data_IF_114801898126
#
_entry.id   IF_114801898126
#
_cell.length_a   1.000
_cell.length_b   1.000
_cell.length_c   1.000
_cell.angle_alpha   90.00
_cell.angle_beta   90.00
_cell.angle_gamma   90.00
#
_symmetry.space_group_name_H-M   'P 1'
#
loop_
_entity.id
_entity.type
_entity.pdbx_description
1 polymer ?
#
# COMPACT_ATOMS: atom_id res chain seq x y z
N UNK A 1 -16.01 -4.83 -4.26
CA UNK A 1 -17.46 -5.75 -4.39
C UNK A 1 -16.16 -6.93 -3.39
N UNK A 2 -16.72 -7.79 -2.51
CA UNK A 2 -16.57 -9.06 -1.78
C UNK A 2 -15.49 -9.88 -2.81
N UNK A 3 -14.59 -10.49 -2.51
CA UNK A 3 -14.12 -11.15 -3.97
C UNK A 3 -14.70 -12.77 -3.62
N UNK A 4 -14.34 -13.19 -4.56
CA UNK A 4 -15.16 -14.90 -4.74
C UNK A 4 -14.42 -15.97 -4.34
N UNK A 5 -14.69 -17.15 -4.31
CA UNK A 5 -13.80 -17.70 -3.16
C UNK A 5 -13.17 -18.52 -4.10
N UNK A 6 -13.02 -18.78 -5.53
CA UNK A 6 -11.94 -18.83 -6.43
C UNK A 6 -10.82 -17.57 -6.42
N UNK A 7 -11.58 -16.79 -6.71
CA UNK A 7 -10.52 -15.32 -6.57
C UNK A 7 -9.67 -15.39 -5.03
N UNK A 8 -10.27 -15.69 -4.10
CA UNK A 8 -9.97 -15.96 -2.69
C UNK A 8 -8.41 -17.00 -2.33
N UNK A 9 -9.37 -18.16 -3.51
CA UNK A 9 -7.85 -19.18 -3.46
C UNK A 9 -6.69 -19.10 -4.07
N UNK A 10 -7.04 -17.94 -5.50
CA UNK A 10 -5.62 -17.66 -6.21
C UNK A 10 -5.21 -16.76 -5.05
N UNK A 11 -5.36 -15.70 -5.06
CA UNK A 11 -4.70 -15.14 -4.15
C UNK A 11 -3.84 -15.63 -2.42
N UNK A 12 -4.43 -16.23 -2.13
CA UNK A 12 -3.75 -17.35 -1.12
C UNK A 12 -2.81 -18.27 -1.75
N UNK A 13 -2.69 -18.48 -2.63
CA UNK A 13 -1.55 -18.61 -3.55
C UNK A 13 -0.32 -18.49 -3.98
N UNK A 14 -0.44 -17.28 -4.11
CA UNK A 14 0.30 -16.29 -4.44
C UNK A 14 1.82 -16.68 -3.66
N UNK A 15 2.61 -16.36 -4.03
CA UNK A 15 4.22 -16.48 -3.46
C UNK A 15 4.15 -16.03 -2.29
N UNK A 16 4.11 -14.43 -2.18
CA UNK A 16 3.98 -13.92 -0.91
C UNK A 16 3.21 -14.59 0.40
N UNK A 17 1.67 -15.41 0.10
CA UNK A 17 0.92 -15.82 0.69
C UNK A 17 1.63 -16.83 1.27
N UNK A 18 2.02 -17.75 0.58
CA UNK A 18 2.82 -18.82 0.42
C UNK A 18 3.83 -18.58 1.57
N UNK A 19 4.99 -17.72 1.50
CA UNK A 19 5.68 -17.43 2.03
C UNK A 19 5.93 -16.83 3.47
N UNK A 20 4.47 -16.36 3.89
CA UNK A 20 3.72 -15.81 4.82
C UNK A 20 3.51 -17.23 5.83
N UNK A 21 2.69 -17.83 5.26
CA UNK A 21 1.73 -18.98 5.89
C UNK A 21 3.09 -19.75 6.26
N UNK A 22 3.70 -19.78 5.20
CA UNK A 22 5.22 -21.30 5.56
C UNK A 22 6.13 -20.51 7.28
N UNK A 23 6.33 -18.92 7.06
CA UNK A 23 7.00 -18.58 7.96
C UNK A 23 5.92 -18.10 9.09
N UNK A 24 4.52 -19.16 8.79
CA UNK A 24 3.81 -18.70 10.09
C UNK A 24 3.70 -17.24 10.50
N UNK A 25 3.92 -16.00 9.52
CA UNK A 25 3.60 -14.76 9.80
C UNK A 25 1.84 -14.38 9.80
N UNK A 26 1.13 -15.60 9.35
CA UNK A 26 -0.21 -15.38 8.63
C UNK A 26 -0.65 -17.08 8.69
N UNK A 27 -1.84 -16.88 9.12
CA UNK A 27 -2.15 -18.40 9.41
C UNK A 27 -4.03 -18.34 8.30
N UNK A 28 -4.31 -18.66 7.53
CA UNK A 28 -5.74 -18.87 7.07
C UNK A 28 -6.15 -20.24 6.96
N UNK A 29 -7.18 -20.15 7.58
CA UNK A 29 -8.28 -21.31 7.79
C UNK A 29 -8.61 -22.46 6.74
N UNK A 30 -8.66 -23.76 6.34
CA UNK A 30 -8.90 -24.60 5.51
C UNK A 30 -9.77 -24.12 4.49
N UNK A 31 -11.30 -23.45 5.39
CA UNK A 31 -12.11 -23.36 4.33
C UNK A 31 -11.95 -21.56 3.12
N UNK A 32 -10.53 -21.34 3.47
CA UNK A 32 -10.65 -19.48 3.42
C UNK A 32 -10.98 -18.09 3.61
N UNK A 33 -11.73 -18.44 4.89
CA UNK A 33 -12.65 -17.39 5.27
C UNK A 33 -11.96 -16.24 5.69
N UNK A 34 -11.31 -16.62 7.12
CA UNK A 34 -10.77 -16.31 7.55
C UNK A 34 -9.27 -15.97 7.86
N UNK A 35 -8.41 -15.28 7.97
CA UNK A 35 -7.12 -15.18 8.19
C UNK A 35 -6.57 -14.76 9.54
N UNK A 36 -5.23 -15.12 10.48
CA UNK A 36 -4.88 -14.78 11.43
C UNK A 36 -3.92 -14.26 11.33
N UNK A 37 -3.81 -12.70 11.92
CA UNK A 37 -1.66 -12.53 11.85
C UNK A 37 -1.34 -12.76 13.17
N UNK A 38 -0.07 -13.24 12.77
CA UNK A 38 1.00 -13.38 13.98
C UNK A 38 2.03 -12.30 14.15
N UNK A 39 0.94 -11.03 14.39
CA UNK A 39 1.65 -9.22 14.90
C UNK A 39 1.53 -9.84 16.49
N UNK A 40 1.83 -7.97 16.57
CA UNK A 40 1.87 -7.20 18.25
C UNK A 40 0.30 -7.79 18.80
N UNK A 41 -0.72 -7.73 17.77
CA UNK A 41 -1.98 -7.79 18.90
C UNK A 41 -3.06 -9.03 18.12
N UNK A 42 -1.79 -9.88 17.70
CA UNK A 42 -2.82 -10.96 17.33
C UNK A 42 -4.03 -11.18 16.32
N UNK A 43 -4.11 -10.66 15.82
CA UNK A 43 -5.40 -10.32 14.81
C UNK A 43 -6.18 -11.32 14.34
N UNK A 44 -7.62 -11.59 14.24
CA UNK A 44 -8.43 -12.31 13.50
C UNK A 44 -9.28 -11.81 11.94
N UNK A 45 -9.38 -11.81 10.90
CA UNK A 45 -10.55 -11.16 10.04
C UNK A 45 -10.71 -11.52 9.16
N UNK A 46 -12.00 -11.76 8.39
CA UNK A 46 -12.61 -11.95 7.67
C UNK A 46 -12.03 -11.74 6.16
N UNK A 47 -11.64 -12.97 5.39
CA UNK A 47 -10.98 -12.45 3.65
C UNK A 47 -12.08 -12.01 3.18
N UNK A 48 -13.57 -12.36 3.05
CA UNK A 48 -14.47 -11.67 2.19
C UNK A 48 -14.08 -10.19 2.30
N UNK A 49 -13.66 -9.31 3.50
CA UNK A 49 -13.27 -8.27 3.00
C UNK A 49 -12.68 -7.61 1.91
N UNK A 50 -13.18 -6.76 1.31
CA UNK A 50 -12.40 -6.45 -0.18
C UNK A 50 -10.59 -5.47 0.08
N UNK A 51 -10.78 -5.10 1.29
CA UNK A 51 -9.80 -4.43 1.41
C UNK A 51 -8.28 -5.45 2.30
N UNK A 52 -9.11 -6.89 2.61
CA UNK A 52 -8.32 -7.92 3.70
C UNK A 52 -6.91 -8.20 3.27
N UNK A 53 -7.07 -8.27 1.91
CA UNK A 53 -5.74 -8.80 0.77
C UNK A 53 -4.99 -7.87 0.52
N UNK A 54 -5.35 -6.60 0.47
CA UNK A 54 -4.38 -5.35 0.46
C UNK A 54 -3.42 -5.29 1.41
N UNK A 55 -4.28 -5.03 2.89
CA UNK A 55 -3.87 -5.12 4.23
C UNK A 55 -2.81 -6.41 4.69
N UNK A 56 -3.09 -7.53 4.14
CA UNK A 56 -2.68 -8.65 4.36
C UNK A 56 -1.27 -9.08 3.64
N UNK A 57 -1.06 -8.29 2.28
CA UNK A 57 -0.26 -8.07 1.23
C UNK A 57 0.53 -6.95 2.05
N UNK A 58 0.51 -5.68 2.59
CA UNK A 58 1.05 -4.80 2.69
C UNK A 58 1.53 -5.25 4.28
N UNK A 59 1.24 -6.25 5.19
CA UNK A 59 1.70 -6.29 6.57
C UNK A 59 2.96 -7.42 6.08
N UNK A 60 2.83 -8.44 4.89
CA UNK A 60 3.38 -9.47 4.37
C UNK A 60 4.52 -8.29 4.14
N UNK A 61 4.62 -7.09 3.30
CA UNK A 61 5.71 -6.46 2.74
C UNK A 61 6.53 -5.78 3.37
N UNK A 62 6.06 -5.49 4.77
CA UNK A 62 6.38 -4.52 5.57
C UNK A 62 7.24 -5.51 6.38
N UNK A 63 7.23 -7.41 6.36
CA UNK A 63 7.95 -8.00 7.20
C UNK A 63 9.37 -8.32 5.94
N UNK A 64 8.63 -8.74 5.25
CA UNK A 64 9.87 -9.20 4.14
C UNK A 64 10.37 -8.08 2.96
N UNK A 65 9.95 -6.92 2.71
CA UNK A 65 10.80 -6.13 1.73
C UNK A 65 11.30 -5.30 2.79
N UNK A 66 10.52 -4.67 3.72
CA UNK A 66 10.80 -3.44 5.15
C UNK A 66 11.51 -4.27 6.16
N UNK A 67 12.12 -5.25 6.11
CA UNK A 67 12.62 -5.71 7.36
C UNK A 67 12.01 -5.46 9.16
N UNK A 68 10.91 -5.34 9.10
CA UNK A 68 10.07 -5.04 9.81
C UNK A 68 9.25 -6.28 11.02
N UNK A 69 10.10 -6.60 11.73
CA UNK A 69 9.45 -7.56 12.70
C UNK A 69 7.86 -7.85 13.14
N UNK A 70 7.54 -8.79 13.02
CA UNK A 70 5.82 -8.99 13.12
C UNK A 70 5.61 -8.45 14.25
N UNK A 71 6.26 -8.76 15.24
CA UNK A 71 5.97 -8.13 17.34
C UNK A 71 5.86 -6.84 16.99
N UNK A 72 6.49 -5.92 15.86
CA UNK A 72 6.27 -4.30 15.95
C UNK A 72 5.12 -3.69 15.13
N UNK A 73 4.41 -4.49 14.82
CA UNK A 73 3.61 -4.01 13.66
C UNK A 73 2.23 -4.83 14.00
N UNK A 74 1.13 -3.75 14.36
CA UNK A 74 -0.19 -4.39 14.96
C UNK A 74 -1.03 -4.17 13.69
N UNK A 75 -2.51 -5.15 13.43
CA UNK A 75 -3.09 -4.97 12.24
C UNK A 75 -4.91 -4.71 12.70
N UNK A 76 -5.26 -4.09 12.46
CA UNK A 76 -6.61 -3.28 12.89
C UNK A 76 -6.62 -2.83 14.23
N UNK A 77 -5.52 -2.03 15.26
CA UNK A 77 -5.37 -1.50 15.71
C UNK A 77 -6.68 -0.34 16.50
N UNK A 78 -7.03 -0.28 17.78
CA UNK A 78 -7.91 0.45 17.89
C UNK A 78 -7.16 2.09 18.33
N UNK A 79 -7.53 2.55 17.94
CA UNK A 79 -6.84 4.28 18.40
C UNK A 79 -7.52 5.07 18.28
N UNK A 80 -7.51 6.21 19.79
CA UNK A 80 -7.91 7.41 20.28
C UNK A 80 -7.96 8.11 18.90
N UNK A 81 -9.32 9.20 18.33
CA UNK A 81 -9.15 9.91 17.91
C UNK A 81 -9.74 11.54 18.45
N UNK A 82 -9.39 11.87 19.55
CA UNK A 82 -10.18 13.04 19.95
C UNK A 82 -11.00 12.08 20.69
N UNK A 83 -12.64 12.55 20.58
CA UNK A 83 -13.29 11.70 21.39
C UNK A 83 -14.03 10.55 20.95
N UNK A 84 -13.81 10.23 19.66
CA UNK A 84 -13.81 8.81 18.78
C UNK A 84 -12.75 7.54 18.98
N UNK A 85 -13.17 6.96 19.09
CA UNK A 85 -12.50 5.40 18.84
C UNK A 85 -12.23 4.94 17.77
N UNK A 86 -11.49 4.81 16.82
CA UNK A 86 -11.28 4.16 15.53
C UNK A 86 -10.35 3.26 14.84
N UNK A 87 -10.51 2.32 14.03
CA UNK A 87 -10.04 1.22 13.80
C UNK A 87 -8.32 1.66 13.06
N UNK A 88 -7.24 1.44 13.12
CA UNK A 88 -6.32 2.07 12.09
C UNK A 88 -5.96 0.30 12.08
N UNK A 89 -5.46 0.33 9.97
CA UNK A 89 -5.54 -1.14 9.28
C UNK A 89 -4.53 -1.09 9.70
N UNK A 90 -3.43 -0.80 9.66
CA UNK A 90 -2.03 -1.65 9.92
C UNK A 90 -0.94 -0.12 10.74
N UNK A 91 -0.55 -0.15 11.83
CA UNK A 91 0.50 0.49 12.93
C UNK A 91 1.68 -0.26 12.79
N UNK A 92 3.20 0.68 12.44
CA UNK A 92 4.35 0.02 12.75
C UNK A 92 4.95 0.93 14.40
N UNK A 93 5.45 0.27 14.90
CA UNK A 93 6.33 0.79 15.71
C UNK A 93 7.40 1.08 15.69
N UNK A 94 8.61 1.32 16.34
CA UNK A 94 9.95 1.64 16.46
C UNK A 94 9.72 -0.13 17.27
N UNK A 95 11.07 -0.27 17.69
CA UNK A 95 11.78 -1.72 18.20
C UNK A 95 11.40 -2.01 19.72
N UNK A 96 11.19 -0.59 20.53
CA UNK A 96 10.92 -0.79 21.69
C UNK A 96 9.43 -0.75 21.81
N UNK A 97 8.36 -0.53 20.75
CA UNK A 97 6.77 -0.87 20.79
C UNK A 97 5.86 0.47 21.79
N UNK A 98 6.71 1.72 22.12
CA UNK A 98 6.42 2.72 22.19
C UNK A 98 6.20 3.60 21.54
N UNK A 99 6.30 3.78 20.15
CA UNK A 99 6.27 4.54 19.65
C UNK A 99 6.05 4.03 18.29
N UNK A 100 4.36 5.08 17.56
CA UNK A 100 4.46 4.33 16.20
C UNK A 100 5.13 5.12 15.13
N UNK A 101 5.77 4.36 14.06
CA UNK A 101 6.56 4.94 13.25
C UNK A 101 5.77 5.82 11.48
N UNK A 102 5.20 3.97 11.38
CA UNK A 102 4.24 4.43 10.20
C UNK A 102 2.94 4.04 10.21
N UNK A 103 1.83 4.51 9.63
CA UNK A 103 0.86 4.18 9.73
C UNK A 103 0.33 3.69 8.35
N UNK A 104 -0.14 2.52 8.12
CA UNK A 104 -0.59 2.14 6.85
C UNK A 104 -2.22 2.12 6.54
N UNK A 105 -2.82 3.38 5.32
CA UNK A 105 -3.94 2.71 5.20
C UNK A 105 -4.03 2.20 4.10
N UNK A 106 -5.21 0.71 4.08
CA UNK A 106 -5.00 0.41 3.13
C UNK A 106 -6.80 0.25 2.63
N UNK A 107 -7.33 0.37 0.92
CA UNK A 107 -8.33 0.27 0.59
C UNK A 107 -8.50 -0.72 -0.58
N UNK A 108 -9.67 -1.13 -1.05
CA UNK A 108 -9.38 -1.83 -2.16
C UNK A 108 -9.45 -1.47 -3.64
N UNK A 109 -8.81 -2.55 -4.19
CA UNK A 109 -8.42 -2.49 -5.88
C UNK A 109 -8.88 -1.37 -6.67
N UNK A 110 -10.05 -1.67 -6.39
CA UNK A 110 -11.09 -1.04 -7.47
C UNK A 110 -11.44 0.50 -7.06
N UNK A 111 -10.68 1.20 -6.05
CA UNK A 111 -10.60 2.42 -5.50
C UNK A 111 -10.42 3.60 -6.26
N UNK A 112 -11.65 4.34 -6.22
CA UNK A 112 -11.38 5.80 -7.09
C UNK A 112 -10.50 6.59 -6.74
N UNK A 113 -9.83 7.85 -7.81
CA UNK A 113 -9.09 8.72 -7.00
C UNK A 113 -9.29 9.85 -6.00
N UNK A 114 -10.90 9.74 -6.23
CA UNK A 114 -10.87 10.93 -5.17
C UNK A 114 -11.18 10.18 -3.47
N UNK A 115 -12.24 8.55 -3.54
CA UNK A 115 -11.97 8.14 -2.61
C UNK A 115 -10.28 7.93 -1.90
N UNK A 116 -9.73 7.63 -2.97
CA UNK A 116 -7.95 7.00 -2.40
C UNK A 116 -7.66 8.49 -1.52
N UNK A 117 -7.63 9.87 -2.34
CA UNK A 117 -7.44 10.97 -1.67
C UNK A 117 -7.86 11.34 -0.18
N UNK A 118 -9.60 10.63 0.09
CA UNK A 118 -10.03 10.72 1.47
C UNK A 118 -9.08 9.71 2.52
N UNK A 119 -8.40 8.57 1.79
CA UNK A 119 -7.76 7.76 2.42
C UNK A 119 -6.52 8.17 3.18
N UNK A 120 -5.67 9.16 2.13
CA UNK A 120 -4.45 10.19 2.64
C UNK A 120 -5.07 11.22 3.47
N UNK A 121 -5.72 11.47 3.51
CA UNK A 121 -6.63 12.33 4.48
C UNK A 121 -7.02 11.71 6.08
N UNK A 122 -7.23 10.56 5.86
CA UNK A 122 -7.70 9.61 7.12
C UNK A 122 -6.04 9.76 7.48
N UNK A 123 -5.26 8.74 6.73
CA UNK A 123 -3.72 8.28 7.26
C UNK A 123 -3.24 9.59 7.74
N UNK A 124 -3.41 11.01 7.13
CA UNK A 124 -2.46 11.95 7.90
C UNK A 124 -3.27 12.35 8.86
N UNK A 125 -4.66 12.11 9.16
CA UNK A 125 -5.24 12.17 10.68
C UNK A 125 -4.91 11.20 11.94
N UNK A 126 -4.47 10.00 11.55
CA UNK A 126 -4.47 9.08 12.32
C UNK A 126 -2.82 9.49 12.86
N UNK A 127 -1.62 9.51 11.81
CA UNK A 127 -0.54 10.06 12.25
C UNK A 127 0.01 10.94 12.76
N UNK A 128 -0.81 11.87 12.81
CA UNK A 128 -0.73 13.17 13.30
C UNK A 128 -0.82 13.31 14.68
N UNK A 129 -2.27 12.44 15.53
CA UNK A 129 -2.65 12.11 16.28
C UNK A 129 -1.84 10.81 17.39
N UNK A 130 -1.18 9.98 16.06
CA UNK A 130 -0.71 9.02 16.90
C UNK A 130 0.65 10.05 16.96
N UNK A 131 1.36 10.89 16.49
CA UNK A 131 2.77 11.52 16.62
C UNK A 131 3.68 10.37 15.28
N UNK A 132 3.23 9.76 14.21
CA UNK A 132 3.86 9.02 13.64
C UNK A 132 4.71 9.76 12.39
N UNK A 133 5.56 9.39 12.22
CA UNK A 133 6.56 9.74 10.88
C UNK A 133 6.30 9.59 9.74
N UNK A 134 6.04 8.44 9.32
CA UNK A 134 5.14 8.23 7.88
C UNK A 134 4.05 7.44 8.21
N UNK A 135 3.33 8.03 6.31
CA UNK A 135 2.03 7.15 6.19
C UNK A 135 2.72 6.56 4.75
N UNK A 136 2.06 5.52 4.77
CA UNK A 136 1.76 4.81 3.20
C UNK A 136 0.54 4.46 3.95
N UNK A 137 -0.29 4.76 2.13
CA UNK A 137 -1.78 4.79 1.59
C UNK A 137 -1.57 3.85 0.28
N UNK A 138 -2.19 2.47 0.04
CA UNK A 138 -2.16 1.66 -0.65
C UNK A 138 -3.67 0.57 -0.97
N UNK A 139 -3.61 0.54 -2.26
CA UNK A 139 -4.59 -0.25 -2.94
C UNK A 139 -3.98 -1.62 -3.22
N UNK A 140 -2.97 -1.57 -3.18
CA UNK A 140 -2.22 -3.22 -3.71
C UNK A 140 -1.48 -2.26 -5.25
N UNK A 141 -2.74 -1.58 -6.16
CA UNK A 141 -2.25 -1.20 -7.02
C UNK A 141 -1.43 0.08 -7.35
N UNK A 142 -2.18 1.37 -6.84
CA UNK A 142 -1.64 2.43 -6.38
C UNK A 142 -1.14 2.32 -5.31
N UNK A 143 -0.05 3.49 -4.72
CA UNK A 143 0.56 3.71 -3.50
C UNK A 143 1.44 5.00 -3.09
N UNK A 144 0.96 5.75 -1.95
CA UNK A 144 1.68 7.21 -2.02
C UNK A 144 2.17 6.81 -0.39
N UNK A 145 3.09 7.97 -0.32
CA UNK A 145 4.07 7.75 0.47
C UNK A 145 4.41 9.59 1.49
N UNK A 146 4.60 9.04 2.83
CA UNK A 146 4.48 10.87 3.18
C UNK A 146 5.22 10.41 4.46
N UNK A 147 6.16 11.68 4.50
CA UNK A 147 6.72 11.69 5.85
C UNK A 147 6.16 12.99 6.45
N UNK A 148 5.77 13.02 7.73
CA UNK A 148 5.25 14.04 8.33
C UNK A 148 6.46 15.00 9.21
N UNK A 149 6.76 16.36 8.66
CA UNK A 149 7.67 17.49 9.12
C UNK A 149 7.57 16.92 10.49
N UNK A 150 8.91 16.89 11.29
CA UNK A 150 9.55 17.35 12.66
C UNK A 150 9.11 18.87 13.06
N UNK A 151 8.64 19.66 11.86
CA UNK A 151 8.84 21.07 12.20
C UNK A 151 7.16 21.90 12.35
N UNK A 152 7.19 22.80 13.08
CA UNK A 152 5.45 23.65 12.94
C UNK A 152 5.65 24.62 11.52
N UNK A 153 4.92 24.69 10.94
CA UNK A 153 3.83 23.86 10.76
C UNK A 153 3.56 22.49 10.80
N UNK A 154 3.17 21.55 11.00
CA UNK A 154 3.30 20.17 10.34
C UNK A 154 2.67 19.87 8.99
N UNK A 155 4.25 19.60 8.32
CA UNK A 155 3.75 18.94 6.39
C UNK A 155 3.86 17.78 6.25
N UNK A 156 2.98 17.46 5.28
CA UNK A 156 2.95 16.24 4.62
C UNK A 156 3.99 16.69 3.70
N UNK A 157 5.47 15.80 3.12
CA UNK A 157 6.23 15.93 2.66
C UNK A 157 6.44 14.58 1.78
N UNK A 158 5.83 13.97 0.03
CA UNK A 158 5.60 13.55 -0.64
C UNK A 158 7.03 12.47 -0.91
N UNK A 159 6.82 11.29 -0.24
CA UNK A 159 7.88 10.32 -0.72
C UNK A 159 8.04 9.45 -1.16
N UNK A 160 8.75 8.37 -2.35
CA UNK A 160 8.82 7.51 -3.28
C UNK A 160 8.57 6.43 -2.73
N UNK A 161 9.35 6.03 -1.23
CA UNK A 161 8.65 4.90 -0.22
C UNK A 161 8.47 5.22 0.81
N UNK A 162 8.55 4.38 1.89
CA UNK A 162 8.85 4.12 3.45
C UNK A 162 10.28 4.02 3.31
N UNK A 163 10.54 3.86 4.33
CA UNK A 163 11.70 3.87 5.01
C UNK A 163 11.96 1.99 5.51
N UNK A 164 13.31 1.36 5.31
CA UNK A 164 13.40 0.20 5.71
C UNK A 164 13.65 0.30 7.49
N UNK A 165 13.16 -0.52 8.07
CA UNK A 165 13.71 -0.96 9.61
C UNK A 165 15.01 -0.24 9.89
N UNK A 166 16.20 -0.52 9.14
CA UNK A 166 17.58 -0.35 9.20
C UNK A 166 17.65 0.51 8.17
N UNK A 167 17.30 0.95 7.55
CA UNK A 167 17.56 1.52 6.43
C UNK A 167 17.29 3.19 5.85
N UNK A 168 18.25 3.50 4.83
CA UNK A 168 17.50 4.60 4.31
C UNK A 168 16.76 4.91 3.54
N UNK A 169 15.95 5.51 3.00
CA UNK A 169 15.14 5.53 1.51
C UNK A 169 16.13 6.23 0.36
N UNK A 170 15.92 4.90 -0.53
CA UNK A 170 16.75 5.31 -1.61
C UNK A 170 15.76 6.19 -3.05
N UNK A 171 16.75 6.94 -3.35
CA UNK A 171 16.60 7.93 -4.57
C UNK A 171 15.38 7.90 -5.41
N UNK A 172 15.68 6.37 -6.13
CA UNK A 172 14.69 5.84 -6.48
C UNK A 172 14.63 4.55 -6.42
N UNK A 173 13.26 3.97 -6.71
CA UNK A 173 12.44 2.76 -5.84
C UNK A 173 12.70 1.65 -7.16
N UNK A 174 13.27 1.72 -8.11
CA UNK A 174 13.66 1.27 -9.25
C UNK A 174 14.75 1.39 -10.43
N UNK A 175 15.89 0.81 -10.69
CA UNK A 175 16.77 1.38 -11.56
C UNK A 175 16.83 0.11 -12.54
N UNK A 176 16.95 0.80 -14.03
CA UNK A 176 16.66 -0.70 -14.80
C UNK A 176 17.98 -1.43 -14.58
N UNK A 177 18.01 -2.99 -14.83
CA UNK A 177 19.00 -3.35 -14.88
C UNK A 177 19.84 -3.53 -13.85
N UNK A 178 19.42 -2.81 -12.36
CA UNK A 178 20.02 -3.41 -11.12
C UNK A 178 18.75 -3.48 -10.65
N UNK A 179 17.29 -2.64 -10.29
CA UNK A 179 16.21 -3.00 -9.57
C UNK A 179 15.31 -3.17 -10.39
N UNK A 180 15.10 -3.56 -11.14
CA UNK A 180 13.61 -4.18 -11.76
C UNK A 180 12.67 -4.75 -11.25
N UNK A 181 11.65 -3.95 -11.64
CA UNK A 181 10.14 -3.73 -11.32
C UNK A 181 9.44 -5.21 -10.99
N UNK A 182 8.92 -6.13 -10.40
CA UNK A 182 8.58 -7.42 -10.57
C UNK A 182 7.42 -7.51 -11.86
N UNK A 183 7.58 -8.34 -12.78
CA UNK A 183 6.72 -8.30 -13.74
C UNK A 183 5.08 -8.79 -13.00
N UNK A 184 3.99 -7.32 -13.32
CA UNK A 184 2.86 -7.39 -12.97
C UNK A 184 1.73 -8.61 -13.71
N UNK A 185 0.74 -8.32 -13.21
CA UNK A 185 -0.26 -9.23 -14.02
C UNK A 185 -0.61 -8.02 -15.16
N UNK A 186 -1.66 -8.60 -16.29
CA UNK A 186 -2.15 -8.04 -17.29
C UNK A 186 -3.35 -6.99 -16.38
N UNK A 187 -4.14 -7.32 -15.38
CA UNK A 187 -4.68 -7.08 -14.66
C UNK A 187 -4.47 -5.67 -14.11
N UNK A 188 -3.61 -5.92 -13.58
CA UNK A 188 -3.28 -5.02 -12.69
C UNK A 188 -2.11 -4.18 -13.84
N UNK A 189 -1.99 -4.08 -14.53
CA UNK A 189 -1.42 -3.11 -15.81
C UNK A 189 -2.70 -2.18 -16.41
N UNK A 190 -3.82 -2.79 -16.74
CA UNK A 190 -5.31 -2.57 -16.93
C UNK A 190 -5.62 -1.49 -15.72
N UNK A 191 -5.14 -1.57 -15.03
CA UNK A 191 -5.44 -1.05 -14.06
C UNK A 191 -5.13 0.44 -13.56
N UNK A 192 -3.91 0.09 -13.44
CA UNK A 192 -3.15 1.34 -13.86
C UNK A 192 -3.24 2.44 -15.18
N UNK A 193 -3.56 1.57 -15.85
CA UNK A 193 -4.08 2.97 -17.07
C UNK A 193 -4.79 3.22 -16.95
N UNK A 194 -6.39 2.60 -16.33
CA UNK A 194 -7.79 3.30 -16.30
C UNK A 194 -7.70 4.86 -14.92
N UNK A 195 -6.63 3.87 -13.55
CA UNK A 195 -6.21 4.92 -12.86
C UNK A 195 -5.93 5.82 -13.42
N UNK A 196 -4.35 6.08 -14.24
CA UNK A 196 -3.59 7.48 -14.99
C UNK A 196 -4.57 8.14 -16.21
N UNK A 197 -5.94 7.59 -16.65
CA UNK A 197 -6.85 7.95 -17.84
C UNK A 197 -7.69 8.85 -16.73
N UNK A 198 -8.05 8.56 -15.62
CA UNK A 198 -9.09 8.45 -14.62
C UNK A 198 -8.79 10.09 -13.96
N UNK A 199 -7.27 9.73 -13.35
CA UNK A 199 -6.24 10.91 -12.88
C UNK A 199 -7.19 12.42 -14.14
N UNK A 200 -5.98 11.64 -15.23
CA UNK A 200 -6.29 13.08 -16.20
C UNK A 200 -7.66 13.61 -16.99
N UNK A 201 -8.11 12.50 -16.50
CA UNK A 201 -9.86 13.03 -17.19
C UNK A 201 -10.47 14.20 -16.15
N UNK A 202 -9.95 13.89 -14.66
CA UNK A 202 -10.06 15.03 -13.46
C UNK A 202 -11.35 15.21 -13.62
N UNK A 203 -12.21 14.38 -13.83
CA UNK A 203 -14.04 13.72 -13.45
C UNK A 203 -15.18 14.66 -14.33
N UNK A 204 -13.94 14.66 -15.57
CA UNK A 204 -14.79 15.80 -16.66
C UNK A 204 -14.63 16.90 -17.01
N UNK A 205 -13.46 17.27 -16.36
CA UNK A 205 -12.90 18.08 -16.62
C UNK A 205 -12.25 18.44 -18.08
N UNK A 206 -11.67 17.53 -18.66
CA UNK A 206 -11.17 16.80 -19.88
C UNK A 206 -12.33 16.12 -20.35
N UNK A 207 -12.26 16.02 -22.08
CA UNK A 207 -13.13 15.16 -22.87
C UNK A 207 -12.44 14.06 -22.30
N UNK A 208 -13.30 12.81 -22.75
CA UNK A 208 -12.49 11.56 -22.12
C UNK A 208 -11.55 10.75 -23.41
N UNK A 209 -11.50 11.29 -24.73
CA UNK A 209 -10.48 11.28 -25.83
C UNK A 209 -9.36 12.17 -25.34
N UNK A 210 -9.44 13.40 -25.13
CA UNK A 210 -8.77 13.91 -24.46
C UNK A 210 -7.99 13.37 -23.51
N UNK A 211 -8.03 13.01 -22.58
CA UNK A 211 -7.69 12.69 -21.51
C UNK A 211 -6.48 11.21 -22.09
N UNK A 212 -7.35 10.27 -22.79
CA UNK A 212 -6.41 9.48 -23.69
C UNK A 212 -5.83 9.72 -24.25
N UNK A 213 -5.64 10.76 -25.50
CA UNK A 213 -4.27 11.22 -26.40
C UNK A 213 -3.10 11.34 -25.26
N UNK A 214 -3.79 12.74 -24.13
CA UNK A 214 -2.53 12.59 -22.82
C UNK A 214 -1.77 11.37 -22.66
N UNK A 215 -2.87 10.16 -22.27
CA UNK A 215 -2.38 8.89 -21.94
C UNK A 215 -0.86 8.33 -22.75
N UNK A 216 -1.35 8.71 -23.60
CA UNK A 216 -0.75 7.75 -24.93
C UNK A 216 0.28 8.40 -25.00
N UNK A 217 0.34 9.55 -24.80
CA UNK A 217 1.76 10.33 -24.58
C UNK A 217 3.13 9.66 -23.60
N UNK A 218 1.98 9.59 -22.58
CA UNK A 218 2.98 8.96 -21.31
C UNK A 218 3.62 7.47 -21.58
N UNK A 219 2.54 6.75 -21.78
CA UNK A 219 3.11 5.53 -22.43
C UNK A 219 4.14 5.72 -23.56
N UNK A 220 4.04 6.24 -24.65
CA UNK A 220 4.94 6.64 -25.77
C UNK A 220 6.55 7.13 -25.24
N UNK A 221 6.17 8.03 -24.14
CA UNK A 221 7.67 8.30 -23.35
C UNK A 221 8.39 7.53 -22.66
N UNK A 222 7.60 6.97 -22.10
CA UNK A 222 7.86 5.28 -21.05
C UNK A 222 8.41 4.53 -22.14
N UNK A 223 7.49 4.18 -23.15
CA UNK A 223 8.26 2.77 -23.67
C UNK A 223 9.39 3.49 -24.78
N UNK A 224 9.66 4.51 -25.18
CA UNK A 224 10.75 5.18 -25.59
C UNK A 224 11.86 5.27 -25.00
N UNK A 225 11.90 5.89 -23.30
CA UNK A 225 12.69 6.00 -21.94
C UNK A 225 13.25 3.94 -22.08
N UNK A 226 12.36 2.98 -22.01
CA UNK A 226 12.89 2.08 -21.86
C UNK A 226 13.49 1.63 -23.27
N UNK A 227 13.61 1.71 -23.95
CA UNK A 227 13.95 1.30 -25.39
C UNK A 227 15.18 2.16 -25.55
N UNK A 228 15.29 3.45 -25.68
CA UNK A 228 16.56 3.80 -26.07
C UNK A 228 17.39 4.38 -24.86
N UNK A 229 17.91 3.82 -23.86
CA UNK A 229 18.81 4.32 -23.37
C UNK A 229 20.08 4.28 -24.03
N UNK A 230 20.56 5.22 -24.60
CA UNK A 230 22.37 5.94 -24.46
C UNK A 230 22.98 5.23 -23.87
N UNK A 231 23.33 5.09 -22.72
CA UNK A 231 23.91 5.17 -21.52
C UNK A 231 24.33 3.66 -21.31
N UNK A 232 25.48 3.19 -22.54
CA UNK A 232 26.26 2.58 -22.46
C UNK A 232 27.84 3.01 -21.92
#
# INVERSE_FOLDING_TARGET
MAKTAEEIKELVTAELFRKGIAKKYIVVNDEFTTIHYNCKNKTKRRLQNPEEFVQATSFLKLIFDYDYLPQNISVNESVQMGAETKEADILVYNEKNNKVLIVVECKEEGINERQFQVAVDQAYSYAHSLAATYTWITSGIKNEYFELSNLYPVERIAMIDIPKRDGEIQRYKYVKGLHNPLKGTQGELIQKFKSAHDALWGGGALAPTTAFDELDKLIFCKIWDERWDENN
#
